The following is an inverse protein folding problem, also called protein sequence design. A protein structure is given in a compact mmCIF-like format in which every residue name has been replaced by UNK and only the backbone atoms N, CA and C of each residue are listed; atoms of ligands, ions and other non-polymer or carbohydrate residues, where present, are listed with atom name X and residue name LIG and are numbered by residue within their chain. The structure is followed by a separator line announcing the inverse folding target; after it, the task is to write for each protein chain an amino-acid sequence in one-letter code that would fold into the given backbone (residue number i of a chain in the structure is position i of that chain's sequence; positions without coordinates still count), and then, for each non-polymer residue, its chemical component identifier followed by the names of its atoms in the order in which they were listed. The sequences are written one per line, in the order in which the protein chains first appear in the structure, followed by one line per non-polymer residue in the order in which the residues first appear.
data_IF_876498658179
#
_entry.id   IF_876498658179
#
_cell.length_a   1.000
_cell.length_b   1.000
_cell.length_c   1.000
_cell.angle_alpha   90.00
_cell.angle_beta   90.00
_cell.angle_gamma   90.00
#
_symmetry.space_group_name_H-M   'P 1'
#
loop_
_entity.id
_entity.type
_entity.pdbx_description
1 polymer ?
#
# COMPACT_ATOMS: atom_id res chain seq x y z
N UNK A 1 -19.58 -40.10 4.12
CA UNK A 1 -20.09 -38.60 3.97
C UNK A 1 -19.17 -37.86 4.55
N UNK A 2 -18.73 -36.67 3.55
CA UNK A 2 -18.21 -35.54 4.46
C UNK A 2 -19.15 -34.90 5.42
N UNK A 3 -18.79 -34.57 7.01
CA UNK A 3 -19.37 -33.88 7.41
C UNK A 3 -19.70 -32.49 7.34
N UNK A 4 -20.20 -31.48 7.36
CA UNK A 4 -20.03 -30.15 7.17
C UNK A 4 -19.91 -29.58 8.69
N UNK A 5 -19.39 -28.88 8.95
CA UNK A 5 -19.09 -28.06 10.12
C UNK A 5 -19.77 -26.75 9.99
N UNK A 6 -20.26 -25.91 11.19
CA UNK A 6 -20.04 -24.17 11.18
C UNK A 6 -18.55 -24.42 11.94
N UNK A 7 -17.96 -23.16 11.57
CA UNK A 7 -16.09 -23.22 12.21
C UNK A 7 -16.75 -22.00 13.65
N UNK A 8 -15.38 -22.32 14.08
CA UNK A 8 -15.67 -20.87 15.44
C UNK A 8 -14.96 -19.62 14.93
N UNK A 9 -15.59 -18.78 15.59
CA UNK A 9 -15.06 -17.45 15.38
C UNK A 9 -13.29 -17.20 14.75
N UNK A 10 -12.69 -17.34 15.53
CA UNK A 10 -11.17 -17.57 15.64
C UNK A 10 -11.34 -18.00 14.39
N UNK A 11 -11.25 -19.23 14.01
CA UNK A 11 -10.70 -20.58 12.79
C UNK A 11 -11.27 -19.40 11.48
N UNK A 12 -12.55 -19.11 11.74
CA UNK A 12 -13.42 -18.32 10.72
C UNK A 12 -12.57 -17.11 10.39
N UNK A 13 -12.32 -16.29 10.88
CA UNK A 13 -11.30 -15.29 11.40
C UNK A 13 -9.90 -14.90 11.02
N UNK A 14 -9.18 -16.25 10.78
CA UNK A 14 -7.57 -16.73 10.43
C UNK A 14 -8.03 -17.08 8.86
N UNK A 15 -9.05 -18.04 8.56
CA UNK A 15 -9.40 -17.97 7.04
C UNK A 15 -9.78 -16.60 6.73
N UNK A 16 -10.62 -15.85 6.86
CA UNK A 16 -10.63 -14.69 5.88
C UNK A 16 -9.92 -13.55 5.89
N UNK A 17 -8.76 -13.50 7.28
CA UNK A 17 -7.60 -12.83 7.32
C UNK A 17 -6.78 -13.47 6.04
N UNK A 18 -6.68 -14.34 5.76
CA UNK A 18 -6.27 -14.82 4.08
C UNK A 18 -6.21 -14.55 3.14
N UNK A 19 -7.37 -14.02 2.83
CA UNK A 19 -7.82 -13.26 1.62
C UNK A 19 -7.50 -12.15 1.39
N UNK A 20 -7.34 -10.94 2.61
CA UNK A 20 -6.89 -9.62 2.88
C UNK A 20 -5.07 -9.67 2.87
N UNK A 21 -4.72 -10.85 3.78
CA UNK A 21 -2.94 -10.76 3.97
C UNK A 21 -2.52 -11.89 3.28
N UNK A 22 -2.08 -12.06 1.99
CA UNK A 22 -1.53 -13.40 1.96
C UNK A 22 0.24 -12.91 1.77
N UNK A 23 0.71 -12.00 2.19
CA UNK A 23 2.01 -11.58 1.88
C UNK A 23 2.10 -10.18 3.14
N UNK A 24 3.55 -10.02 3.25
CA UNK A 24 4.08 -8.68 3.98
C UNK A 24 3.19 -7.30 2.58
N UNK A 25 3.87 -7.53 1.71
CA UNK A 25 3.26 -6.28 0.31
C UNK A 25 2.02 -6.09 0.42
N UNK A 26 0.77 -7.28 0.89
CA UNK A 26 -0.31 -6.66 0.89
C UNK A 26 -0.84 -5.67 2.33
N UNK A 27 0.07 -6.45 3.17
CA UNK A 27 -0.10 -5.81 4.61
C UNK A 27 0.51 -4.23 4.35
N UNK A 28 1.72 -3.79 4.09
CA UNK A 28 2.12 -2.41 3.34
C UNK A 28 1.54 -1.71 2.82
N UNK A 29 0.96 -2.25 1.73
CA UNK A 29 -0.55 -1.68 0.58
C UNK A 29 -1.28 -1.47 1.33
N UNK A 30 -2.17 -2.13 2.13
CA UNK A 30 -3.20 -1.66 3.11
C UNK A 30 -3.00 -0.33 3.88
N UNK A 31 -1.81 -0.35 4.62
CA UNK A 31 -1.71 0.36 5.78
C UNK A 31 -1.24 1.97 5.27
N UNK A 32 -0.20 1.66 3.73
CA UNK A 32 -0.11 2.69 3.38
C UNK A 32 -1.12 3.76 2.31
N UNK A 33 -2.07 2.63 1.69
CA UNK A 33 -3.32 3.31 1.83
C UNK A 33 -4.25 3.90 2.85
N UNK A 34 -4.40 3.61 3.60
CA UNK A 34 -4.99 4.26 5.11
C UNK A 34 -4.28 5.43 5.35
N UNK A 35 -2.99 5.44 5.28
CA UNK A 35 -2.51 6.55 5.51
C UNK A 35 -2.53 7.89 4.50
N UNK A 36 -2.58 7.67 3.36
CA UNK A 36 -3.24 8.46 2.64
C UNK A 36 -4.54 8.68 2.53
N UNK A 37 -5.32 7.72 2.98
CA UNK A 37 -7.38 8.56 3.12
C UNK A 37 -6.96 9.19 4.11
N UNK A 38 -6.19 9.38 5.21
CA UNK A 38 -5.98 9.87 5.96
C UNK A 38 -5.27 11.10 5.86
N UNK A 39 -4.67 11.32 4.88
CA UNK A 39 -4.30 13.08 4.21
C UNK A 39 -3.47 12.86 5.00
N UNK A 40 -2.40 11.82 4.91
CA UNK A 40 -0.72 11.97 5.03
C UNK A 40 -0.14 12.93 3.93
N UNK A 41 0.38 13.85 4.52
CA UNK A 41 1.34 14.58 3.11
C UNK A 41 3.10 13.77 3.82
N UNK A 42 3.72 13.08 4.77
CA UNK A 42 4.35 12.06 5.03
C UNK A 42 4.19 11.01 5.48
N UNK A 43 4.52 10.11 4.61
CA UNK A 43 4.88 8.38 5.44
C UNK A 43 6.02 7.84 5.31
N UNK A 44 6.25 7.77 6.28
CA UNK A 44 7.91 6.56 6.55
C UNK A 44 6.91 4.94 6.41
N UNK A 45 7.97 4.24 5.62
CA UNK A 45 7.54 2.94 5.52
C UNK A 45 9.17 2.54 5.72
N UNK A 46 8.87 1.30 7.09
CA UNK A 46 10.51 0.01 7.29
C UNK A 46 10.08 -0.73 7.72
N UNK A 47 11.07 -1.75 6.54
CA UNK A 47 11.02 -3.01 7.03
C UNK A 47 12.13 -3.70 7.28
N UNK A 48 11.85 -5.14 7.86
CA UNK A 48 13.09 -5.92 8.18
C UNK A 48 12.42 -7.59 7.80
N UNK A 49 13.08 -8.22 7.49
CA UNK A 49 13.19 -9.55 7.09
C UNK A 49 12.07 -9.76 6.08
N UNK A 50 11.96 -8.96 5.17
CA UNK A 50 11.68 -8.63 3.96
C UNK A 50 9.84 -8.45 4.27
N UNK A 51 9.68 -7.95 5.81
CA UNK A 51 7.97 -7.60 6.28
C UNK A 51 8.13 -8.00 6.78
N UNK A 52 8.45 -9.57 7.12
CA UNK A 52 7.68 -10.41 7.95
C UNK A 52 8.12 -10.60 9.42
N UNK A 53 9.60 -9.78 9.90
CA UNK A 53 9.66 -9.31 11.50
C UNK A 53 8.75 -8.43 11.54
N UNK A 54 9.30 -7.46 11.07
CA UNK A 54 8.53 -6.04 11.27
C UNK A 54 8.14 -5.29 9.88
N UNK A 55 7.21 -4.49 9.60
CA UNK A 55 6.90 -3.09 9.52
C UNK A 55 6.03 -2.36 9.95
N UNK A 56 6.63 -1.15 9.79
CA UNK A 56 6.45 0.08 10.57
C UNK A 56 6.04 1.06 9.74
N UNK A 57 4.74 1.20 9.69
CA UNK A 57 4.63 2.37 8.63
C UNK A 57 4.12 3.94 9.65
N UNK A 58 4.59 4.77 9.12
CA UNK A 58 4.24 6.07 10.08
C UNK A 58 4.13 7.43 9.34
N UNK A 59 2.92 8.07 9.70
CA UNK A 59 2.46 8.88 9.09
C UNK A 59 1.60 10.06 9.66
N UNK A 60 1.89 11.73 9.31
CA UNK A 60 1.21 12.79 9.80
C UNK A 60 -0.33 13.02 9.35
N UNK A 61 -0.85 12.07 8.86
CA UNK A 61 -2.04 12.07 8.82
C UNK A 61 -3.23 12.91 10.20
N UNK A 62 -4.43 13.00 9.89
CA UNK A 62 -5.32 13.43 10.71
C UNK A 62 -5.22 12.20 12.43
N UNK A 63 -4.71 11.02 12.55
CA UNK A 63 -4.84 10.44 13.65
C UNK A 63 -6.17 9.43 13.39
N UNK A 64 -6.28 8.72 14.24
CA UNK A 64 -7.13 8.09 15.06
C UNK A 64 -7.90 8.50 16.10
N UNK A 65 -9.40 9.17 16.60
CA UNK A 65 -9.49 9.00 17.91
C UNK A 65 -9.59 8.14 18.56
N UNK A 66 -9.08 8.30 20.40
CA UNK A 66 -8.92 7.26 21.28
C UNK A 66 -10.13 6.34 21.39
N UNK A 67 -11.08 7.05 21.25
CA UNK A 67 -12.55 6.38 21.34
C UNK A 67 -12.94 5.11 20.20
N UNK A 68 -12.39 5.61 19.22
CA UNK A 68 -12.60 4.12 17.82
C UNK A 68 -11.67 3.28 17.82
N UNK A 69 -10.38 3.46 18.28
CA UNK A 69 -9.35 2.59 18.48
C UNK A 69 -9.65 1.30 18.21
N UNK A 70 -10.39 0.42 19.36
CA UNK A 70 -10.51 -1.02 19.59
C UNK A 70 -11.93 -1.14 18.15
N UNK A 71 -12.87 -0.56 17.81
CA UNK A 71 -13.80 -0.26 16.85
C UNK A 71 -13.08 -0.40 15.53
N UNK A 72 -11.71 0.14 15.11
CA UNK A 72 -11.44 -0.39 13.97
C UNK A 72 -10.20 -1.09 13.80
N UNK A 73 -10.13 -2.16 14.74
CA UNK A 73 -9.69 -3.41 14.61
C UNK A 73 -11.08 -4.91 14.65
N UNK A 74 -11.93 -4.07 14.65
CA UNK A 74 -13.17 -4.81 14.72
C UNK A 74 -13.40 -5.02 12.81
N UNK A 75 -13.82 -6.54 12.14
CA UNK A 75 -14.31 -6.50 10.86
C UNK A 75 -15.46 -5.73 10.63
N UNK A 76 -15.31 -5.21 9.27
CA UNK A 76 -16.67 -4.48 8.95
C UNK A 76 -16.68 -2.97 9.33
N UNK A 77 -15.94 -2.93 10.14
CA UNK A 77 -16.04 -1.81 10.98
C UNK A 77 -15.09 -0.39 9.89
N UNK A 78 -15.41 0.72 9.64
CA UNK A 78 -15.04 1.91 8.55
C UNK A 78 -15.59 3.07 8.45
N UNK A 79 -14.80 4.18 8.38
CA UNK A 79 -15.31 5.56 8.59
C UNK A 79 -15.60 6.07 7.27
N UNK A 80 -15.10 5.60 5.67
CA UNK A 80 -15.28 5.78 4.51
C UNK A 80 -16.72 5.17 3.76
N UNK A 81 -17.52 4.73 4.22
CA UNK A 81 -18.95 4.03 3.64
C UNK A 81 -19.78 3.57 4.52
N UNK A 82 -21.03 4.17 4.51
CA UNK A 82 -22.14 4.35 5.56
C UNK A 82 -23.39 3.24 4.98
N UNK A 83 -23.86 3.81 3.71
CA UNK A 83 -24.67 3.57 3.15
C UNK A 83 -24.30 2.76 1.36
N UNK A 84 -25.08 1.28 1.11
CA UNK A 84 -25.00 0.93 -0.27
C UNK A 84 -24.38 1.69 -1.38
N UNK A 85 -25.48 2.72 -1.08
CA UNK A 85 -25.03 4.02 -2.47
C UNK A 85 -24.22 4.16 -2.74
N UNK A 86 -23.02 4.54 -1.73
CA UNK A 86 -21.90 4.78 -1.21
C UNK A 86 -20.51 4.12 -2.27
N UNK A 87 -21.34 3.13 -2.19
CA UNK A 87 -20.24 1.72 -3.06
C UNK A 87 -20.43 2.54 -4.39
N UNK A 88 -20.98 3.11 -5.34
CA UNK A 88 -21.20 3.77 -6.04
C UNK A 88 -20.26 5.27 -6.71
N UNK A 89 -19.58 5.69 -5.29
CA UNK A 89 -19.08 6.98 -5.49
C UNK A 89 -17.95 6.58 -4.50
N UNK A 90 -17.03 5.80 -4.71
CA UNK A 90 -16.23 5.42 -3.79
C UNK A 90 -14.85 6.68 -4.26
N UNK A 91 -14.64 7.19 -3.37
CA UNK A 91 -12.95 8.06 -3.22
C UNK A 91 -11.66 7.90 -2.61
N UNK A 92 -11.75 7.04 -1.53
CA UNK A 92 -10.80 6.55 -1.16
C UNK A 92 -10.29 5.00 -1.23
N UNK A 93 -9.00 4.71 -1.23
CA UNK A 93 -8.12 3.71 -1.62
C UNK A 93 -8.65 2.78 -0.72
N UNK A 94 -8.71 2.64 0.47
CA UNK A 94 -9.94 1.63 1.23
C UNK A 94 -11.09 1.97 1.35
N UNK A 95 -11.87 1.21 1.83
CA UNK A 95 -12.94 1.00 2.38
C UNK A 95 -13.71 -0.02 2.93
N UNK A 96 -13.14 -1.33 2.61
CA UNK A 96 -13.65 -2.64 3.34
C UNK A 96 -14.04 -2.40 4.86
N UNK A 97 -13.06 -1.85 5.27
CA UNK A 97 -13.13 -2.20 6.76
C UNK A 97 -12.62 -3.21 7.47
N UNK A 98 -11.53 -3.92 6.56
CA UNK A 98 -10.54 -5.59 7.37
C UNK A 98 -9.30 -5.25 7.22
N UNK A 99 -8.86 -4.85 6.62
CA UNK A 99 -7.70 -4.70 6.96
C UNK A 99 -6.49 -5.02 8.23
N UNK A 100 -7.26 -3.73 8.88
CA UNK A 100 -6.33 -3.91 10.39
C UNK A 100 -6.86 -4.92 11.35
N UNK A 101 -8.19 -5.40 11.45
CA UNK A 101 -8.40 -7.14 12.14
C UNK A 101 -7.98 -8.03 11.05
N UNK A 102 -7.83 -8.36 10.11
CA UNK A 102 -7.49 -9.19 9.61
C UNK A 102 -5.59 -9.21 9.93
N UNK A 103 -4.89 -7.74 10.16
CA UNK A 103 -3.57 -8.11 10.36
C UNK A 103 -3.39 -8.61 11.66
N UNK A 104 -4.09 -7.89 12.63
CA UNK A 104 -4.28 -8.25 13.78
C UNK A 104 -4.64 -9.58 14.35
N UNK A 105 -5.13 -10.44 13.91
CA UNK A 105 -5.55 -11.55 13.43
C UNK A 105 -4.17 -12.51 13.50
N UNK A 106 -3.27 -12.19 12.82
CA UNK A 106 -2.37 -13.09 11.97
C UNK A 106 -0.81 -12.38 12.58
N UNK A 107 -1.33 -11.43 13.26
CA UNK A 107 0.83 -11.01 13.51
C UNK A 107 -0.01 -9.91 15.05
N UNK A 108 1.43 -9.39 16.19
CA UNK A 108 1.20 -8.69 16.80
C UNK A 108 1.49 -7.05 16.00
N UNK A 109 0.43 -6.39 16.89
CA UNK A 109 -0.02 -4.83 16.31
C UNK A 109 0.44 -4.17 17.12
N UNK A 110 1.18 -2.85 17.16
CA UNK A 110 0.93 -2.17 18.27
C UNK A 110 0.77 -0.62 17.51
N UNK A 111 -0.30 0.25 17.51
CA UNK A 111 -0.91 1.35 17.09
C UNK A 111 -0.26 2.34 17.88
N UNK A 112 0.32 3.54 17.64
CA UNK A 112 0.64 4.52 18.49
C UNK A 112 -0.25 5.97 17.26
N UNK A 113 -1.06 6.78 17.93
CA UNK A 113 -2.02 7.50 17.12
C UNK A 113 -2.43 8.77 18.18
N UNK A 114 -2.43 9.52 17.43
CA UNK A 114 -2.75 11.22 17.96
C UNK A 114 -3.34 11.71 17.11
N UNK A 115 -5.01 11.91 17.36
CA UNK A 115 -5.26 13.55 16.64
C UNK A 115 -5.11 14.65 16.93
N UNK A 116 -5.79 16.18 16.42
CA UNK A 116 -5.04 17.44 16.78
C UNK A 116 -5.96 17.85 17.84
N UNK A 117 -7.23 16.77 18.68
CA UNK A 117 -7.94 17.30 19.71
C UNK A 117 -7.19 16.77 20.72
N UNK A 118 -6.42 15.92 20.98
CA UNK A 118 -5.85 14.72 21.85
C UNK A 118 -4.95 15.24 22.33
N UNK A 119 -5.16 15.83 23.90
CA UNK A 119 -3.74 16.17 24.80
C UNK A 119 -2.22 15.52 24.65
N UNK A 120 -3.04 13.41 24.61
CA UNK A 120 -1.98 12.44 24.82
C UNK A 120 -2.20 11.88 23.05
N UNK A 121 -1.11 11.19 22.98
CA UNK A 121 -1.49 9.87 22.08
C UNK A 121 -1.61 9.25 22.79
N UNK A 122 -2.25 7.46 22.15
CA UNK A 122 -2.65 6.10 22.88
C UNK A 122 -1.71 5.47 22.21
N UNK A 123 -1.40 4.58 23.10
CA UNK A 123 -0.77 3.49 22.50
C UNK A 123 -1.53 2.38 23.05
N UNK A 124 -1.66 1.39 21.55
CA UNK A 124 -2.52 0.48 21.72
C UNK A 124 -2.26 -1.13 21.11
N UNK A 125 -2.17 -2.50 22.01
CA UNK A 125 -1.19 -3.20 21.46
C UNK A 125 -2.31 -4.50 21.25
N UNK A 126 -2.40 -5.63 20.40
CA UNK A 126 -3.48 -6.02 19.54
C UNK A 126 -2.59 -7.33 19.18
N UNK A 127 -2.90 -8.82 19.66
CA UNK A 127 -2.05 -10.16 19.20
C UNK A 127 -2.97 -11.17 18.78
N UNK A 128 -2.92 -11.67 17.81
CA UNK A 128 -3.97 -12.78 17.28
C UNK A 128 -5.48 -12.67 17.31
N UNK A 129 -5.76 -10.97 17.01
CA UNK A 129 -7.10 -10.76 17.52
C UNK A 129 -7.41 -10.29 18.67
N UNK A 130 -6.62 -10.52 20.14
CA UNK A 130 -7.03 -10.32 21.42
C UNK A 130 -6.34 -8.99 22.08
N UNK A 131 -7.05 -8.30 22.32
CA UNK A 131 -6.32 -6.83 23.33
C UNK A 131 -5.25 -7.11 24.08
N UNK A 132 -3.90 -6.50 24.20
CA UNK A 132 -2.79 -6.94 25.40
C UNK A 132 -2.66 -5.71 26.04
N UNK A 133 -3.32 -4.57 25.62
CA UNK A 133 -3.35 -2.80 26.46
C UNK A 133 -3.41 -1.98 25.63
N UNK A 134 -4.03 -0.83 26.31
CA UNK A 134 -3.73 0.63 25.70
C UNK A 134 -3.43 1.47 27.31
N UNK A 135 -2.34 1.96 26.88
CA UNK A 135 -1.42 3.41 27.49
C UNK A 135 -1.68 4.97 26.33
N UNK A 136 -0.91 5.73 27.63
CA UNK A 136 -0.96 6.76 26.87
C UNK A 136 0.47 7.25 26.39
N UNK A 137 0.84 7.73 25.43
CA UNK A 137 2.15 7.38 24.68
C UNK A 137 2.29 9.15 24.41
N UNK A 138 3.50 9.41 23.81
CA UNK A 138 3.73 10.89 23.12
C UNK A 138 4.63 10.37 21.52
N UNK A 139 3.90 11.40 21.07
CA UNK A 139 3.41 11.36 19.62
C UNK A 139 2.99 12.66 19.47
N UNK A 140 3.27 13.38 17.61
CA UNK A 140 2.97 14.44 16.92
C UNK A 140 1.88 13.71 16.74
N UNK A 141 0.76 14.85 15.63
CA UNK A 141 -0.43 14.35 15.17
C UNK A 141 -0.24 13.07 14.03
N UNK A 142 -1.47 12.00 14.33
CA UNK A 142 -1.29 11.25 13.14
C UNK A 142 -0.94 9.88 13.35
N UNK A 143 -0.27 9.03 12.76
CA UNK A 143 -0.69 7.55 13.08
C UNK A 143 0.94 6.48 12.85
N UNK A 144 1.19 5.66 13.45
CA UNK A 144 2.68 4.96 13.44
C UNK A 144 1.70 3.51 13.91
N UNK A 145 1.60 2.38 12.79
CA UNK A 145 1.16 1.25 12.99
C UNK A 145 2.68 0.50 13.13
N UNK A 146 3.64 -0.58 13.86
CA UNK A 146 4.00 -1.54 13.72
C UNK A 146 3.59 -3.31 13.66
N UNK A 147 3.85 -3.79 12.74
CA UNK A 147 3.31 -4.72 12.67
C UNK A 147 4.65 -6.15 12.79
N UNK A 148 4.33 -6.78 13.85
CA UNK A 148 5.51 -7.67 14.06
C UNK A 148 4.49 -9.38 14.22
N UNK A 149 6.29 -10.02 13.92
CA UNK A 149 6.25 -11.38 13.54
C UNK A 149 5.08 -12.17 12.98
N UNK A 150 4.68 -11.14 11.79
CA UNK A 150 3.75 -11.59 10.63
C UNK A 150 3.68 -13.10 10.62
N UNK A 151 2.29 -14.13 10.75
CA UNK A 151 1.63 -14.86 10.74
C UNK A 151 2.33 -16.09 11.67
N UNK A 152 2.97 -15.60 12.36
CA UNK A 152 3.69 -16.71 13.76
C UNK A 152 2.71 -17.65 14.42
N UNK A 153 1.12 -17.05 13.99
CA UNK A 153 0.03 -18.04 15.09
C UNK A 153 -0.39 -18.55 13.49
N UNK A 154 0.21 -18.93 12.55
CA UNK A 154 -0.14 -19.65 11.11
C UNK A 154 1.10 -19.86 10.38
N UNK A 155 1.23 -21.26 11.14
CA UNK A 155 2.54 -21.54 10.18
C UNK A 155 2.66 -21.86 8.79
N UNK A 156 1.35 -22.66 8.57
CA UNK A 156 1.12 -23.06 7.28
C UNK A 156 1.06 -21.79 6.43
N UNK A 157 0.96 -20.60 6.33
CA UNK A 157 0.85 -19.57 5.82
C UNK A 157 2.85 -19.30 5.24
N UNK A 158 3.69 -19.19 6.58
CA UNK A 158 4.93 -18.67 6.96
C UNK A 158 5.48 -19.72 5.75
N UNK A 159 5.01 -21.17 5.08
CA UNK A 159 6.02 -21.81 4.60
C UNK A 159 5.52 -21.49 2.95
N UNK A 160 4.55 -21.03 2.66
CA UNK A 160 4.05 -20.20 1.45
C UNK A 160 5.03 -19.16 1.04
N UNK A 161 5.60 -18.77 1.74
CA UNK A 161 6.24 -17.36 1.66
C UNK A 161 7.50 -17.63 1.12
N UNK A 162 7.94 -16.56 0.25
CA UNK A 162 9.31 -16.72 -0.46
C UNK A 162 10.51 -16.19 0.70
N UNK A 163 11.36 -16.33 0.08
CA UNK A 163 12.55 -15.82 0.83
C UNK A 163 12.52 -14.02 1.37
N UNK A 164 13.21 -13.75 2.30
CA UNK A 164 12.86 -12.59 2.54
C UNK A 164 13.27 -11.39 1.61
N UNK A 165 14.39 -11.22 1.24
CA UNK A 165 14.80 -10.79 -0.18
C UNK A 165 13.80 -10.56 -1.19
N UNK A 166 12.99 -11.82 -1.53
CA UNK A 166 11.96 -11.80 -2.73
C UNK A 166 10.53 -10.86 -1.75
N UNK A 167 10.34 -11.42 -0.74
CA UNK A 167 8.64 -10.53 -0.12
C UNK A 167 9.46 -8.99 -0.29
N UNK A 168 10.90 -8.56 0.48
CA UNK A 168 11.09 -7.24 0.45
C UNK A 168 10.99 -6.69 -0.91
N UNK A 169 11.05 -7.66 -1.82
CA UNK A 169 11.23 -6.90 -3.21
C UNK A 169 9.73 -6.53 -3.50
N UNK A 170 8.72 -7.14 -3.33
CA UNK A 170 7.35 -7.04 -3.46
C UNK A 170 7.00 -6.19 -2.94
N UNK A 171 7.16 -5.82 -1.37
CA UNK A 171 7.19 -4.53 -0.49
C UNK A 171 7.57 -3.18 -1.75
N UNK A 172 8.65 -3.20 -1.74
CA UNK A 172 9.72 -2.35 -2.53
C UNK A 172 8.74 -1.72 -3.91
N UNK A 173 8.33 -2.82 -4.50
CA UNK A 173 7.12 -2.50 -5.82
C UNK A 173 5.90 -1.79 -5.71
N UNK A 174 5.35 -2.54 -4.29
CA UNK A 174 4.18 -1.56 -3.53
C UNK A 174 4.58 -0.57 -3.55
N UNK A 175 4.98 -0.44 -2.56
CA UNK A 175 5.88 0.95 -1.95
C UNK A 175 5.68 2.02 -2.92
N UNK A 176 6.68 1.61 -4.14
CA UNK A 176 7.06 2.18 -5.46
C UNK A 176 5.53 2.55 -6.64
N UNK A 177 4.52 1.99 -6.11
CA UNK A 177 3.69 2.09 -6.87
C UNK A 177 2.91 3.12 -6.40
N UNK A 178 2.83 3.21 -5.48
CA UNK A 178 1.91 4.05 -4.26
C UNK A 178 2.49 5.23 -4.46
N UNK A 179 3.75 5.27 -4.36
CA UNK A 179 4.61 6.87 -4.12
C UNK A 179 4.88 7.62 -5.35
N UNK A 180 4.36 6.52 -6.83
CA UNK A 180 4.44 6.94 -7.98
C UNK A 180 2.85 7.45 -8.37
N UNK A 181 1.86 7.10 -7.68
CA UNK A 181 0.25 7.34 -7.80
C UNK A 181 -0.01 8.47 -7.28
N UNK A 182 1.05 8.88 -6.03
CA UNK A 182 0.47 10.25 -5.13
C UNK A 182 1.54 10.84 -4.89
N UNK A 183 2.38 11.91 -6.26
CA UNK A 183 3.45 12.03 -6.11
C UNK A 183 3.38 13.36 -4.99
N UNK A 184 2.60 13.76 -4.72
CA UNK A 184 1.84 14.74 -3.59
C UNK A 184 2.56 14.32 -2.63
N UNK A 185 2.63 13.15 -2.33
CA UNK A 185 2.92 12.29 -0.81
C UNK A 185 4.22 12.13 -0.88
N UNK A 186 5.09 12.61 -0.06
CA UNK A 186 6.30 12.41 0.84
C UNK A 186 6.91 10.97 0.94
N UNK A 187 6.83 10.01 0.39
CA UNK A 187 7.03 8.62 1.09
C UNK A 187 8.71 8.27 1.51
N UNK A 188 8.87 7.87 2.26
CA UNK A 188 10.24 7.42 2.95
C UNK A 188 10.56 5.89 3.09
N UNK A 189 11.02 5.14 1.83
CA UNK A 189 11.18 3.74 2.50
C UNK A 189 12.25 3.55 2.67
N UNK A 190 12.29 2.73 3.82
CA UNK A 190 13.42 2.17 4.70
C UNK A 190 13.31 0.17 4.54
N UNK A 191 14.17 -0.43 4.00
CA UNK A 191 14.34 -1.80 3.92
C UNK A 191 15.66 -2.26 4.60
N UNK A 192 15.83 -3.16 5.81
CA UNK A 192 17.21 -3.83 6.49
C UNK A 192 18.01 -2.57 7.04
N UNK A 193 17.28 -1.34 7.89
CA UNK A 193 17.96 -0.36 8.58
C UNK A 193 18.45 1.07 7.00
N UNK A 194 18.16 0.52 5.64
CA UNK A 194 18.91 0.79 4.80
C UNK A 194 17.89 2.04 4.26
N UNK A 195 17.73 3.23 4.08
CA UNK A 195 17.37 4.03 3.22
C UNK A 195 17.18 3.84 1.56
N UNK A 196 16.07 3.52 1.03
CA UNK A 196 15.89 3.12 -0.49
C UNK A 196 16.14 4.28 -0.99
N UNK A 197 14.92 4.84 -0.90
CA UNK A 197 14.47 6.38 -1.52
C UNK A 197 13.59 6.99 -0.75
N UNK A 198 13.57 8.49 -0.73
CA UNK A 198 12.78 9.55 -0.28
C UNK A 198 12.04 10.48 -1.63
N UNK A 199 10.78 10.35 -1.97
CA UNK A 199 10.28 11.45 -2.38
C UNK A 199 9.84 12.29 -2.04
N UNK A 200 9.95 13.99 -3.19
CA UNK A 200 10.12 14.87 -2.36
C UNK A 200 8.12 15.47 -1.65
N UNK A 201 7.58 14.66 -2.40
CA UNK A 201 5.63 15.25 -2.32
C UNK A 201 5.36 16.90 -3.02
N UNK A 202 6.16 17.04 -4.00
CA UNK A 202 5.48 18.24 -4.50
C UNK A 202 5.11 18.35 -5.65
N UNK A 203 4.03 17.36 -6.01
CA UNK A 203 2.32 16.96 -6.59
C UNK A 203 3.41 16.75 -8.29
N UNK A 204 5.01 16.37 -8.18
CA UNK A 204 5.38 16.07 -9.92
C UNK A 204 5.37 14.51 -9.96
N UNK A 205 5.33 13.89 -10.70
CA UNK A 205 5.32 12.73 -11.22
C UNK A 205 6.63 12.35 -12.07
N UNK A 206 7.58 13.45 -12.22
CA UNK A 206 9.04 13.42 -12.72
C UNK A 206 9.57 13.18 -11.66
N UNK A 207 9.71 14.08 -10.58
CA UNK A 207 10.47 14.04 -9.29
C UNK A 207 9.73 12.95 -8.40
N UNK A 208 8.74 12.23 -8.05
CA UNK A 208 8.39 10.71 -7.65
C UNK A 208 9.15 9.69 -8.47
N UNK A 209 9.17 10.08 -9.61
CA UNK A 209 9.75 9.07 -10.51
C UNK A 209 11.31 8.28 -10.70
N UNK A 210 11.62 9.84 -10.25
CA UNK A 210 13.41 9.77 -10.50
C UNK A 210 13.93 9.89 -8.82
N UNK A 211 12.85 9.73 -7.92
CA UNK A 211 13.51 8.86 -6.71
C UNK A 211 12.82 7.74 -6.73
N UNK A 212 11.93 6.97 -7.61
CA UNK A 212 11.47 5.66 -7.11
C UNK A 212 12.19 4.76 -7.90
N UNK A 213 12.52 5.05 -9.44
CA UNK A 213 12.66 4.35 -10.61
C UNK A 213 14.60 4.55 -11.06
N UNK A 214 15.22 5.43 -10.01
CA UNK A 214 16.36 6.22 -10.18
C UNK A 214 16.36 7.11 -11.56
N UNK A 215 17.75 7.64 -11.40
CA UNK A 215 18.81 9.12 -12.40
C UNK A 215 18.34 8.01 -13.44
N UNK A 216 18.74 7.32 -14.57
CA UNK A 216 19.24 6.63 -15.00
C UNK A 216 17.67 6.86 -16.35
N UNK A 217 17.03 6.19 -15.30
CA UNK A 217 15.58 5.60 -15.90
C UNK A 217 15.07 6.84 -16.26
N UNK A 218 14.83 7.85 -15.53
CA UNK A 218 14.13 9.19 -15.22
C UNK A 218 14.55 10.62 -16.30
N UNK A 219 15.63 10.04 -16.57
CA UNK A 219 16.73 11.35 -17.52
C UNK A 219 15.81 12.00 -18.89
N UNK A 220 15.38 10.33 -19.34
CA UNK A 220 15.28 10.62 -21.24
C UNK A 220 12.78 10.30 -20.88
N UNK A 221 12.73 10.61 -19.54
CA UNK A 221 11.17 10.78 -19.84
C UNK A 221 10.70 11.62 -20.43
N UNK A 222 9.27 11.63 -21.30
CA UNK A 222 8.48 12.84 -22.20
C UNK A 222 7.20 12.68 -21.16
N UNK A 223 7.08 13.86 -21.33
CA UNK A 223 5.83 13.63 -20.50
C UNK A 223 4.38 13.57 -21.40
N UNK A 224 3.09 13.51 -21.41
CA UNK A 224 2.00 13.21 -21.95
C UNK A 224 0.86 13.77 -21.84
N UNK A 225 -0.06 14.34 -22.20
CA UNK A 225 -1.08 14.41 -21.80
C UNK A 225 -1.89 14.38 -23.20
N UNK A 226 -3.49 13.90 -22.39
CA UNK A 226 -4.66 13.86 -24.13
C UNK A 226 -5.64 13.75 -23.02
N UNK A 227 -6.68 14.77 -23.70
CA UNK A 227 -7.90 14.42 -22.84
C UNK A 227 -9.02 14.56 -24.36
N UNK A 228 -9.64 13.42 -24.41
CA UNK A 228 -11.15 13.09 -24.95
C UNK A 228 -12.23 12.62 -23.95
N UNK A 229 -12.82 13.44 -24.36
CA UNK A 229 -14.36 13.45 -23.61
C UNK A 229 -14.43 13.29 -22.00
N UNK A 230 -14.90 12.23 -21.65
CA UNK A 230 -15.12 12.22 -20.31
C UNK A 230 -13.07 11.18 -19.94
N UNK A 231 -12.65 11.36 -20.55
CA UNK A 231 -10.92 10.65 -20.30
C UNK A 231 -9.94 11.96 -20.25
N UNK A 232 -8.69 11.59 -19.44
CA UNK A 232 -7.82 12.50 -19.58
C UNK A 232 -6.92 11.34 -18.97
N UNK A 233 -5.62 11.32 -20.08
CA UNK A 233 -4.69 10.55 -19.98
C UNK A 233 -3.17 11.58 -19.56
N UNK A 234 -2.48 10.90 -18.41
CA UNK A 234 -1.46 11.73 -17.74
C UNK A 234 -0.28 10.73 -18.06
N UNK A 235 0.91 11.44 -17.78
CA UNK A 235 1.99 10.45 -17.74
C UNK A 235 3.38 10.73 -18.17
N UNK A 236 4.27 9.62 -18.03
CA UNK A 236 5.51 9.65 -18.46
C UNK A 236 6.13 8.47 -19.81
N UNK A 237 6.47 8.61 -20.48
CA UNK A 237 7.27 7.85 -21.72
C UNK A 237 8.69 7.96 -21.81
N UNK A 238 9.26 7.21 -22.09
CA UNK A 238 10.73 7.17 -22.32
C UNK A 238 10.52 7.39 -23.90
N UNK A 239 11.73 7.70 -24.08
CA UNK A 239 12.39 8.09 -25.59
C UNK A 239 12.40 6.91 -26.29
N UNK A 240 12.13 6.59 -27.83
CA UNK A 240 12.60 5.48 -28.76
C UNK A 240 13.67 5.00 -28.49
N UNK A 241 14.99 5.88 -28.15
CA UNK A 241 16.58 4.89 -27.92
C UNK A 241 16.90 4.82 -26.64
N UNK A 242 15.58 4.87 -25.47
CA UNK A 242 15.75 3.86 -24.34
C UNK A 242 14.60 3.58 -24.07
N UNK A 243 14.26 2.51 -24.49
CA UNK A 243 13.01 1.53 -24.88
C UNK A 243 13.87 0.43 -23.93
N UNK A 244 12.90 -0.39 -23.29
CA UNK A 244 13.27 -1.74 -22.99
C UNK A 244 12.56 -2.67 -22.96
N UNK A 245 13.04 -3.81 -23.63
CA UNK A 245 12.42 -5.16 -23.65
C UNK A 245 11.48 -5.70 -22.70
N UNK A 246 11.56 -5.10 -21.46
CA UNK A 246 10.42 -5.30 -20.65
C UNK A 246 9.65 -5.15 -19.95
N UNK A 247 8.69 -5.62 -20.21
CA UNK A 247 7.28 -4.69 -19.40
C UNK A 247 7.05 -4.88 -18.13
N UNK A 248 7.90 -4.79 -17.16
CA UNK A 248 8.07 -4.40 -15.71
C UNK A 248 8.07 -3.44 -15.63
N UNK A 249 8.40 -2.19 -16.21
CA UNK A 249 8.86 -0.94 -16.08
C UNK A 249 7.33 0.07 -17.00
N UNK A 250 6.35 -1.56 -16.70
CA UNK A 250 4.94 -0.44 -17.08
C UNK A 250 4.04 0.00 -16.39
N UNK A 251 3.88 1.29 -16.03
CA UNK A 251 2.66 1.23 -13.98
C UNK A 251 1.66 2.23 -15.33
N UNK A 252 0.79 1.17 -15.13
CA UNK A 252 -0.63 1.79 -15.40
C UNK A 252 -1.42 2.04 -13.93
N UNK A 253 -2.34 3.63 -14.03
CA UNK A 253 -3.04 4.07 -12.81
C UNK A 253 -4.44 4.06 -13.72
N UNK A 254 -5.71 4.15 -13.09
CA UNK A 254 -7.06 4.07 -13.30
C UNK A 254 -6.99 5.23 -11.79
N UNK A 255 -7.58 6.36 -11.41
CA UNK A 255 -8.16 7.11 -10.57
C UNK A 255 -7.72 6.80 -9.43
N UNK A 256 -6.04 6.88 -9.45
CA UNK A 256 -4.77 6.82 -8.54
C UNK A 256 -4.53 5.54 -8.06
N UNK A 257 -5.37 4.37 -8.97
CA UNK A 257 -5.05 2.95 -8.06
C UNK A 257 -4.23 2.54 -9.14
N UNK A 258 -3.08 1.78 -8.64
CA UNK A 258 -2.39 0.60 -9.83
C UNK A 258 -2.96 -0.17 -10.24
N UNK A 259 -2.88 -0.34 -11.65
CA UNK A 259 -3.55 -1.28 -12.23
C UNK A 259 -2.52 -2.34 -13.02
N UNK A 260 -2.75 -3.68 -13.14
CA UNK A 260 -2.24 -4.14 -13.71
C UNK A 260 -2.83 -5.09 -14.74
N UNK A 261 -3.24 -4.54 -15.79
CA UNK A 261 -4.23 -4.97 -17.38
C UNK A 261 -3.53 -5.36 -18.41
N UNK A 262 -3.65 -6.56 -18.69
CA UNK A 262 -2.61 -7.14 -20.06
C UNK A 262 -3.14 -6.62 -21.09
N UNK A 263 -4.54 -6.28 -21.46
CA UNK A 263 -4.76 -5.17 -22.88
C UNK A 263 -4.40 -4.22 -22.82
N UNK A 264 -4.22 -2.99 -21.77
CA UNK A 264 -3.85 -1.97 -21.85
C UNK A 264 -2.36 -1.98 -22.22
N UNK A 265 -1.16 -2.94 -21.82
CA UNK A 265 0.23 -3.35 -21.96
C UNK A 265 0.48 -3.89 -23.30
N UNK A 266 -0.75 -4.47 -24.02
CA UNK A 266 -0.30 -4.84 -25.01
C UNK A 266 -0.58 -3.28 -26.47
N UNK A 267 -1.69 -2.97 -26.16
CA UNK A 267 -1.84 -1.84 -27.10
C UNK A 267 -1.07 -0.71 -27.25
N UNK A 268 -0.71 -0.53 -26.11
CA UNK A 268 0.59 0.52 -25.73
C UNK A 268 1.78 0.01 -26.78
N UNK A 269 2.15 -1.53 -26.82
CA UNK A 269 2.71 -1.92 -27.30
C UNK A 269 2.88 -1.69 -29.33
N UNK A 270 1.12 -2.24 -29.24
CA UNK A 270 1.26 -1.99 -30.40
C UNK A 270 0.91 -0.81 -32.15
N UNK A 271 1.07 -0.03 -30.95
CA UNK A 271 0.82 1.62 -31.05
C UNK A 271 2.33 2.40 -30.89
N UNK A 272 2.68 1.88 -30.45
CA UNK A 272 4.65 2.13 -30.51
C UNK A 272 5.15 1.76 -31.95
N UNK A 273 5.48 2.70 -32.74
CA UNK A 273 5.95 2.22 -34.55
C UNK A 273 7.36 1.63 -33.85
N UNK A 274 7.20 0.51 -35.04
CA UNK A 274 8.04 -0.55 -34.77
C UNK A 274 9.45 0.21 -35.72
N UNK A 275 11.03 -0.08 -34.95
CA UNK A 275 11.88 0.08 -36.11
C UNK A 275 11.55 -0.07 -37.58
N UNK A 276 10.98 -1.48 -37.94
CA UNK A 276 10.89 -1.94 -38.71
C UNK A 276 10.01 -0.92 -39.57
N UNK A 277 9.00 -0.75 -38.88
CA UNK A 277 7.78 0.17 -39.58
C UNK A 277 8.47 1.93 -40.61
N UNK A 278 9.65 2.06 -40.68
CA UNK A 278 10.38 2.78 -40.99
C UNK A 278 11.34 2.56 -42.05
N UNK A 279 11.45 1.37 -42.76
CA UNK A 279 12.25 0.96 -43.84
C UNK A 279 11.49 0.33 -44.92
N UNK A 280 10.24 1.14 -45.24
CA UNK A 280 9.52 0.62 -46.31
C UNK A 280 8.83 2.23 -46.91
N UNK A 281 10.12 2.94 -47.36
CA UNK A 281 9.49 3.70 -48.68
C UNK A 281 10.95 4.20 -49.47
#
# INVERSE_FOLDING_TARGET
MAVIHVLDKHTAELIAAGEVVERPASVVKELLENSIDAGATQVTVSIESGGVKLIEISDNGTGIDAEYIPTAFIRHATSKIEKPDDLNSIHTLGFRGEALASIASVARVELLTRTVVDEFATCYRIAGGEEQGREPAARAVGTTIRVQDLFYNTPARMKFLKKDSSEGTFVADNVGHVALSHPEVSVKFIREGKLQYVTPGDGQLRSAAYAVLGREFSRDLIEVHSEEGLYRVTGLITQPKSCRASRSMQHFYINGRYVRNRTIMACLLYTSPSPRDGATS
#
